data_IF_708079263702
#
_entry.id   IF_708079263702
#
_cell.length_a   1.000
_cell.length_b   1.000
_cell.length_c   1.000
_cell.angle_alpha   90.00
_cell.angle_beta   90.00
_cell.angle_gamma   90.00
#
_symmetry.space_group_name_H-M   'P 1'
#
loop_
_entity.id
_entity.type
_entity.pdbx_description
1 polymer ?
#
# COMPACT_ATOMS: atom_id res chain seq x y z
N UNK A 1 4.31 36.15 2.17
CA UNK A 1 3.57 34.92 2.45
C UNK A 1 4.82 33.54 2.56
N UNK A 2 4.32 32.66 3.39
CA UNK A 2 5.20 31.60 3.95
C UNK A 2 5.75 30.88 2.06
N UNK A 3 4.70 31.26 1.53
CA UNK A 3 5.29 30.11 -0.07
C UNK A 3 6.36 31.29 -0.45
N UNK A 4 6.52 32.91 -0.64
CA UNK A 4 7.08 33.67 -0.94
C UNK A 4 8.45 33.54 -0.48
N UNK A 5 8.60 33.75 1.13
CA UNK A 5 9.72 33.17 2.03
C UNK A 5 10.61 31.58 1.35
N UNK A 6 9.91 30.58 1.37
CA UNK A 6 11.13 29.65 0.90
C UNK A 6 11.09 29.56 -0.36
N UNK A 7 10.18 30.67 -1.31
CA UNK A 7 10.47 30.39 -2.99
C UNK A 7 12.18 31.39 -2.66
N UNK A 8 12.33 32.27 -1.90
CA UNK A 8 13.13 33.05 -1.55
C UNK A 8 14.32 32.40 -1.11
N UNK A 9 14.26 31.86 0.10
CA UNK A 9 15.07 30.93 0.45
C UNK A 9 15.57 29.58 -0.39
N UNK A 10 15.08 28.99 -1.04
CA UNK A 10 15.52 27.95 -1.89
C UNK A 10 15.93 28.32 -2.96
N UNK A 11 15.25 29.67 -3.61
CA UNK A 11 16.09 30.24 -5.05
C UNK A 11 15.14 29.40 -6.13
N UNK A 12 14.05 28.87 -5.59
CA UNK A 12 13.31 28.22 -6.43
C UNK A 12 11.74 28.67 -6.44
N UNK A 13 11.21 28.70 -8.22
CA UNK A 13 9.97 29.07 -8.35
C UNK A 13 9.24 28.02 -7.86
N UNK A 14 8.54 27.45 -7.14
CA UNK A 14 7.70 26.80 -6.40
C UNK A 14 6.09 26.74 -6.93
N UNK A 15 5.96 28.01 -6.59
CA UNK A 15 4.43 28.07 -7.50
C UNK A 15 3.88 28.85 -8.80
N UNK A 16 3.25 28.76 -9.79
CA UNK A 16 2.89 29.57 -10.71
C UNK A 16 1.02 29.90 -10.42
N UNK A 17 0.73 31.22 -10.76
CA UNK A 17 -0.69 31.79 -10.73
C UNK A 17 -1.03 31.32 -12.53
N UNK A 18 -1.89 30.76 -12.63
CA UNK A 18 -2.84 30.72 -13.67
C UNK A 18 -4.57 30.51 -13.62
N UNK A 19 -5.09 31.21 -13.98
CA UNK A 19 -6.37 31.90 -14.02
C UNK A 19 -7.02 31.77 -12.71
N UNK A 20 -6.13 32.41 -11.49
CA UNK A 20 -6.39 32.57 -10.26
C UNK A 20 -5.72 31.86 -9.18
N UNK A 21 -5.62 30.54 -9.82
CA UNK A 21 -4.99 29.43 -8.87
C UNK A 21 -3.45 29.27 -9.08
N UNK A 22 -2.97 28.94 -7.96
CA UNK A 22 -1.94 28.53 -6.89
C UNK A 22 -1.90 27.23 -8.13
N UNK A 23 -0.72 26.71 -8.47
CA UNK A 23 -0.33 25.61 -9.54
C UNK A 23 1.03 25.27 -9.18
N UNK A 24 1.32 23.99 -8.53
CA UNK A 24 2.98 23.70 -8.33
C UNK A 24 3.73 23.64 -10.05
N UNK A 25 4.61 23.86 -9.54
CA UNK A 25 6.13 23.36 -10.67
C UNK A 25 6.47 22.30 -10.84
N UNK A 26 6.97 22.03 -11.83
CA UNK A 26 7.46 20.36 -11.99
C UNK A 26 8.75 20.87 -10.30
N UNK A 27 9.41 21.41 -10.41
CA UNK A 27 10.71 22.23 -9.35
C UNK A 27 9.81 21.72 -7.81
N UNK A 28 8.55 22.18 -7.91
CA UNK A 28 7.88 21.93 -6.60
C UNK A 28 7.46 20.89 -5.97
N UNK A 29 7.38 19.93 -7.42
CA UNK A 29 7.38 18.45 -6.74
C UNK A 29 8.18 17.89 -6.78
N UNK A 30 9.81 18.44 -7.41
CA UNK A 30 10.73 17.84 -6.42
C UNK A 30 11.11 17.93 -5.77
N UNK A 31 10.94 19.54 -5.28
CA UNK A 31 11.59 19.42 -3.51
C UNK A 31 10.36 19.30 -2.70
N UNK A 32 9.06 19.07 -2.84
CA UNK A 32 8.19 18.56 -1.93
C UNK A 32 8.47 17.52 -1.20
N UNK A 33 8.92 16.48 -2.29
CA UNK A 33 9.87 15.24 -1.40
C UNK A 33 10.39 15.25 -0.82
N UNK A 34 11.14 16.11 -1.03
CA UNK A 34 12.74 16.18 0.02
C UNK A 34 12.21 17.24 1.29
N UNK A 35 11.09 18.46 1.05
CA UNK A 35 10.70 19.04 2.46
C UNK A 35 9.80 18.40 3.02
N UNK A 36 8.87 17.05 2.69
CA UNK A 36 8.19 16.44 3.07
C UNK A 36 9.24 15.27 3.53
N UNK A 37 9.97 14.94 3.57
CA UNK A 37 11.43 14.03 4.12
C UNK A 37 11.70 14.62 5.20
N UNK A 38 12.19 15.49 5.36
CA UNK A 38 12.72 16.49 6.17
C UNK A 38 11.71 17.05 7.53
N UNK A 39 10.43 17.21 7.40
CA UNK A 39 9.36 17.49 8.21
C UNK A 39 9.13 16.49 9.14
N UNK A 40 9.50 15.37 8.35
CA UNK A 40 8.63 14.31 8.93
C UNK A 40 9.89 13.66 9.59
N UNK A 41 10.78 13.62 9.30
CA UNK A 41 12.22 13.46 10.41
C UNK A 41 12.69 14.55 11.75
N UNK A 42 11.65 15.45 11.56
CA UNK A 42 11.34 16.76 12.71
C UNK A 42 10.66 16.22 13.56
N UNK A 43 9.40 15.53 13.22
CA UNK A 43 8.21 15.01 13.74
C UNK A 43 8.56 14.01 14.54
N UNK A 44 9.57 12.54 13.92
CA UNK A 44 10.34 11.92 14.41
C UNK A 44 10.95 12.11 14.84
N UNK A 45 11.96 12.98 15.22
CA UNK A 45 12.58 13.07 16.51
C UNK A 45 11.80 14.21 17.71
N UNK A 46 11.01 14.57 17.53
CA UNK A 46 9.88 14.63 18.54
C UNK A 46 9.28 13.94 19.31
N UNK A 47 9.03 12.92 18.07
CA UNK A 47 8.37 11.87 18.79
C UNK A 47 9.29 10.81 19.98
N UNK A 48 10.48 10.86 19.17
CA UNK A 48 11.06 9.68 20.07
C UNK A 48 11.87 10.63 21.36
N UNK A 49 12.05 12.07 21.36
CA UNK A 49 12.19 12.84 22.76
C UNK A 49 11.37 12.51 23.32
N UNK A 50 9.93 12.76 23.11
CA UNK A 50 8.45 12.36 23.96
C UNK A 50 8.59 10.90 24.82
N UNK A 51 8.79 9.95 23.40
CA UNK A 51 9.36 8.66 24.41
C UNK A 51 10.28 8.67 25.12
N UNK A 52 11.08 8.99 24.51
CA UNK A 52 11.91 8.98 25.85
C UNK A 52 11.97 9.49 27.22
N UNK A 53 11.39 10.88 27.43
CA UNK A 53 10.82 11.56 28.60
C UNK A 53 9.78 10.55 29.05
N UNK A 54 8.55 10.07 28.77
CA UNK A 54 7.41 9.08 29.22
C UNK A 54 8.08 8.14 29.67
N UNK A 55 9.68 7.66 29.43
CA UNK A 55 9.97 6.33 29.98
C UNK A 55 8.97 5.17 29.66
N UNK A 56 8.05 4.92 28.45
CA UNK A 56 7.24 4.21 27.95
C UNK A 56 8.45 3.57 26.42
N UNK A 57 8.33 1.99 27.28
CA UNK A 57 9.13 1.39 26.21
C UNK A 57 8.33 0.56 24.96
N UNK A 58 8.71 1.03 23.45
CA UNK A 58 7.97 0.22 22.68
C UNK A 58 6.97 0.98 21.74
N UNK A 59 7.51 1.31 20.77
CA UNK A 59 6.56 1.31 19.60
C UNK A 59 7.03 0.84 18.64
N UNK A 60 5.90 0.31 17.87
CA UNK A 60 6.00 -0.76 16.43
C UNK A 60 4.92 -0.04 15.44
N UNK A 61 5.41 1.16 14.39
CA UNK A 61 4.95 1.50 13.39
C UNK A 61 4.92 0.72 12.24
N UNK A 62 4.10 0.10 11.27
CA UNK A 62 3.88 -0.86 10.09
C UNK A 62 2.94 -0.29 9.10
N UNK A 63 3.48 -0.58 8.39
CA UNK A 63 3.02 0.42 6.89
C UNK A 63 2.57 -0.88 5.81
N UNK A 64 1.40 -1.34 5.97
CA UNK A 64 1.05 -2.68 4.95
C UNK A 64 -0.13 -2.02 3.84
N UNK A 65 0.18 -3.03 3.14
CA UNK A 65 -1.01 -3.64 2.37
C UNK A 65 -2.25 -4.12 2.95
N UNK A 66 -3.55 -3.98 2.33
CA UNK A 66 -4.29 -3.99 3.20
C UNK A 66 -5.19 -5.14 3.22
N UNK A 67 -4.50 -6.18 2.47
CA UNK A 67 -4.99 -7.74 2.60
C UNK A 67 -4.48 -8.05 3.94
N UNK A 68 -3.41 -8.10 4.68
CA UNK A 68 -2.00 -8.15 5.24
C UNK A 68 -2.60 -7.20 6.60
N UNK A 69 -2.81 -5.63 6.48
CA UNK A 69 -3.33 -4.97 7.53
C UNK A 69 -4.18 -5.24 8.17
N UNK A 70 -5.26 -5.53 7.54
CA UNK A 70 -6.71 -6.24 8.05
C UNK A 70 -6.99 -6.83 8.52
N UNK A 71 -6.17 -8.36 8.14
CA UNK A 71 -6.36 -9.34 8.16
C UNK A 71 -5.93 -10.27 9.05
N UNK A 72 -4.50 -10.57 8.87
CA UNK A 72 -3.38 -10.92 9.47
C UNK A 72 -2.40 -10.49 10.79
N UNK A 73 -2.19 -8.49 10.55
CA UNK A 73 -1.19 -7.93 11.40
C UNK A 73 -2.16 -7.97 12.87
N UNK A 74 -3.66 -7.71 12.70
CA UNK A 74 -4.17 -7.80 14.14
C UNK A 74 -4.08 -8.70 14.94
N UNK A 75 -4.08 -9.88 14.31
CA UNK A 75 -4.39 -11.22 14.91
C UNK A 75 -2.74 -10.98 15.56
N UNK A 76 -1.56 -10.90 14.68
CA UNK A 76 -0.20 -11.17 14.87
C UNK A 76 0.44 -10.56 16.10
N UNK A 77 -0.29 -9.21 16.32
CA UNK A 77 -0.10 -8.10 17.03
C UNK A 77 -0.46 -8.09 18.06
N UNK A 78 -2.37 -8.96 17.89
CA UNK A 78 -3.01 -8.85 19.33
C UNK A 78 -1.95 -9.89 20.46
N UNK A 79 -1.34 -11.07 20.03
CA UNK A 79 -0.36 -12.00 20.71
C UNK A 79 0.88 -11.03 20.94
N UNK A 80 1.70 -10.50 20.15
CA UNK A 80 2.73 -9.95 20.61
C UNK A 80 2.51 -9.22 21.55
N UNK A 81 1.58 -8.44 21.62
CA UNK A 81 1.24 -6.70 22.65
C UNK A 81 0.70 -7.66 23.95
N UNK A 82 0.55 -9.13 24.00
CA UNK A 82 -0.50 -9.39 25.47
C UNK A 82 0.89 -9.29 26.75
N UNK A 83 2.22 -9.34 26.32
CA UNK A 83 3.21 -9.27 27.31
C UNK A 83 3.70 -7.81 27.66
N UNK A 84 3.42 -7.23 26.75
CA UNK A 84 3.77 -5.64 26.81
C UNK A 84 2.82 -4.71 26.88
N UNK A 85 2.45 -3.99 27.82
CA UNK A 85 1.29 -3.32 28.08
C UNK A 85 1.64 -1.64 27.75
N UNK A 86 2.86 -1.20 27.93
CA UNK A 86 3.38 -0.26 27.41
C UNK A 86 3.86 -0.31 25.84
N UNK A 87 3.44 -0.93 25.11
CA UNK A 87 3.87 -1.26 23.53
C UNK A 87 2.72 -0.22 22.99
N UNK A 88 3.01 0.30 22.43
CA UNK A 88 2.36 1.23 21.39
C UNK A 88 2.03 0.97 19.30
N UNK A 89 1.22 0.79 19.16
CA UNK A 89 0.77 -0.07 17.83
C UNK A 89 0.80 0.91 16.86
N UNK A 90 1.09 1.46 15.65
CA UNK A 90 0.55 2.12 14.49
C UNK A 90 0.55 1.31 13.53
N UNK A 91 -0.62 0.99 12.94
CA UNK A 91 -0.77 0.43 11.68
C UNK A 91 -1.40 1.06 10.65
N UNK A 92 -0.61 1.23 9.41
CA UNK A 92 -1.73 2.39 8.62
C UNK A 92 -2.02 1.45 7.20
N UNK A 93 -3.11 1.08 6.40
CA UNK A 93 -3.15 0.30 4.98
C UNK A 93 -2.96 1.24 4.22
N UNK A 94 -1.86 1.06 3.33
CA UNK A 94 -2.07 1.63 2.17
C UNK A 94 -2.04 0.46 0.83
N UNK A 95 -2.23 1.01 -0.35
CA UNK A 95 -1.42 0.08 -1.71
C UNK A 95 0.32 0.08 -1.83
N UNK A 96 0.59 -1.03 -2.60
CA UNK A 96 1.56 -1.45 -2.15
C UNK A 96 3.12 -0.38 -2.92
N UNK A 97 2.56 0.43 -3.95
CA UNK A 97 3.12 1.75 -4.34
C UNK A 97 3.80 2.33 -3.28
N UNK A 98 2.38 3.20 -2.16
CA UNK A 98 2.42 3.90 -1.15
C UNK A 98 3.80 3.40 -0.06
N UNK A 99 3.20 2.12 0.26
CA UNK A 99 4.07 1.45 1.35
C UNK A 99 5.26 1.57 1.09
N UNK A 100 5.57 1.20 -0.03
CA UNK A 100 7.29 1.59 -0.86
C UNK A 100 7.50 2.78 -0.53
N UNK A 101 6.90 4.43 -0.85
CA UNK A 101 7.52 4.93 -0.91
C UNK A 101 7.73 5.82 1.22
N UNK A 102 6.32 5.31 1.51
CA UNK A 102 6.67 5.57 3.00
C UNK A 102 7.68 4.61 3.91
N UNK A 103 8.61 3.87 3.12
CA UNK A 103 9.92 3.14 3.68
C UNK A 103 11.02 3.92 3.53
N UNK A 104 11.07 5.03 2.83
CA UNK A 104 11.99 5.91 2.41
C UNK A 104 12.32 6.89 3.44
N UNK A 105 10.81 7.09 4.37
CA UNK A 105 10.98 8.08 5.26
C UNK A 105 11.19 7.77 6.60
N UNK A 106 11.60 6.48 6.99
CA UNK A 106 12.01 5.96 8.29
C UNK A 106 10.66 6.24 9.25
N UNK A 107 9.34 6.79 8.99
CA UNK A 107 8.78 6.42 10.10
C UNK A 107 7.94 5.28 10.27
N UNK A 108 8.26 4.33 9.71
CA UNK A 108 7.87 2.97 10.00
C UNK A 108 8.85 1.87 10.23
N UNK A 109 8.73 1.24 11.59
CA UNK A 109 9.79 0.02 11.48
C UNK A 109 9.64 -1.21 10.99
N UNK A 110 8.28 -1.30 9.93
CA UNK A 110 8.36 -2.33 9.35
C UNK A 110 7.18 -2.50 8.08
N UNK A 111 7.97 -2.62 6.82
CA UNK A 111 6.56 -2.72 5.70
C UNK A 111 6.38 -4.08 5.30
N UNK A 112 4.91 -4.36 4.64
CA UNK A 112 4.70 -5.39 4.16
C UNK A 112 3.83 -4.73 2.82
N UNK A 113 4.32 -5.30 1.41
CA UNK A 113 4.08 -4.53 0.21
C UNK A 113 4.38 -6.11 -0.51
N UNK A 114 3.64 -5.89 -1.76
CA UNK A 114 3.03 -7.05 -2.64
C UNK A 114 4.81 -6.40 -3.70
N UNK A 115 5.27 -7.66 -3.81
CA UNK A 115 6.43 -7.80 -5.22
C UNK A 115 6.11 -6.45 -6.55
N UNK A 116 6.37 -6.29 -6.88
CA UNK A 116 8.39 -5.70 -7.00
C UNK A 116 8.52 -4.73 -6.08
N UNK A 117 9.71 -4.56 -5.52
CA UNK A 117 10.20 -3.92 -4.17
C UNK A 117 11.86 -3.45 -4.88
N UNK A 118 11.82 -2.48 -5.29
CA UNK A 118 13.10 -1.80 -5.61
C UNK A 118 13.58 -0.89 -4.42
N UNK A 119 13.50 -1.24 -3.42
CA UNK A 119 14.20 -1.03 -2.50
C UNK A 119 15.36 -1.58 -1.43
N UNK A 120 16.77 -1.11 -1.74
CA UNK A 120 17.69 -1.75 -0.82
C UNK A 120 17.25 -2.11 0.63
N UNK A 121 16.70 -2.71 0.96
CA UNK A 121 16.82 -2.91 2.47
C UNK A 121 18.24 -3.70 3.06
N UNK A 122 18.45 -3.81 4.08
CA UNK A 122 19.31 -4.93 4.45
C UNK A 122 18.58 -5.94 4.85
N UNK A 123 17.48 -6.45 5.31
CA UNK A 123 16.06 -7.31 5.72
C UNK A 123 15.29 -7.20 5.37
N UNK A 124 14.87 -8.08 4.57
CA UNK A 124 13.80 -8.14 3.06
C UNK A 124 13.43 -9.98 3.48
N UNK A 125 12.33 -10.09 4.07
CA UNK A 125 12.23 -11.61 4.30
C UNK A 125 10.41 -11.41 2.76
N UNK A 126 10.50 -12.89 1.69
CA UNK A 126 9.78 -12.83 0.80
C UNK A 126 8.89 -13.85 1.13
N UNK A 127 7.84 -14.16 1.35
CA UNK A 127 6.68 -15.16 1.42
C UNK A 127 5.81 -14.81 0.28
N UNK A 128 5.06 -16.03 0.19
CA UNK A 128 4.30 -16.08 -1.01
C UNK A 128 2.77 -16.88 -0.59
N UNK A 129 2.03 -16.64 -0.98
CA UNK A 129 0.59 -17.26 -0.63
C UNK A 129 -0.19 -17.49 -1.86
N UNK A 130 -1.01 -19.04 -2.13
CA UNK A 130 -1.86 -18.75 -3.16
C UNK A 130 -2.87 -17.51 -3.22
N UNK A 131 -3.28 -16.71 -4.65
CA UNK A 131 -4.26 -16.46 -4.55
C UNK A 131 -5.37 -17.60 -5.24
N UNK A 132 -6.45 -16.94 -5.18
CA UNK A 132 -7.57 -18.51 -4.86
C UNK A 132 -9.03 -17.45 -5.43
N UNK A 133 -9.53 -18.03 -6.63
CA UNK A 133 -10.93 -18.06 -7.36
C UNK A 133 -11.88 -18.23 -6.28
N UNK A 134 -12.98 -16.67 -6.21
CA UNK A 134 -13.91 -16.60 -5.31
C UNK A 134 -15.16 -16.72 -6.04
N UNK A 135 -15.82 -17.93 -5.83
CA UNK A 135 -17.56 -18.09 -6.39
C UNK A 135 -18.19 -18.06 -5.36
N UNK A 136 -19.42 -17.33 -5.46
CA UNK A 136 -20.87 -17.08 -4.93
C UNK A 136 -21.14 -19.09 -4.50
N UNK A 137 -21.39 -19.09 -3.31
CA UNK A 137 -21.71 -20.84 -2.55
C UNK A 137 -22.18 -21.60 -3.94
N UNK A 138 -23.76 -21.10 -4.32
CA UNK A 138 -24.17 -21.97 -5.16
C UNK A 138 -23.90 -21.92 -6.91
N UNK A 139 -22.29 -21.11 -7.25
CA UNK A 139 -21.97 -21.52 -8.17
C UNK A 139 -21.78 -22.98 -8.47
N UNK A 140 -22.12 -23.29 -10.15
CA UNK A 140 -22.03 -24.33 -10.74
C UNK A 140 -20.33 -24.92 -10.42
N UNK A 141 -19.31 -23.68 -10.72
CA UNK A 141 -17.84 -24.15 -10.60
C UNK A 141 -17.43 -24.82 -9.30
N UNK A 142 -18.21 -23.88 -8.08
CA UNK A 142 -17.93 -24.59 -7.18
C UNK A 142 -17.71 -26.15 -6.78
N UNK A 143 -18.33 -26.67 -7.60
CA UNK A 143 -17.88 -28.21 -7.47
C UNK A 143 -17.13 -29.09 -7.88
N UNK A 144 -16.09 -28.08 -8.58
CA UNK A 144 -14.57 -27.98 -9.16
C UNK A 144 -13.56 -27.56 -7.95
N UNK A 145 -12.33 -29.35 -8.51
CA UNK A 145 -11.59 -29.35 -7.32
C UNK A 145 -10.20 -28.19 -7.70
N UNK A 146 -10.57 -27.81 -9.13
CA UNK A 146 -9.58 -26.91 -9.83
C UNK A 146 -10.52 -26.02 -10.75
N UNK A 147 -10.13 -24.67 -10.74
CA UNK A 147 -10.74 -23.74 -11.96
C UNK A 147 -9.65 -23.20 -12.65
N UNK A 148 -9.74 -23.73 -14.30
CA UNK A 148 -8.68 -23.14 -15.63
C UNK A 148 -9.81 -22.18 -15.65
N UNK A 149 -8.81 -21.14 -16.85
CA UNK A 149 -9.40 -19.94 -17.66
C UNK A 149 -10.39 -20.56 -18.42
N UNK A 150 -10.37 -21.74 -18.60
CA UNK A 150 -11.60 -22.41 -19.73
C UNK A 150 -12.77 -22.65 -19.31
N UNK A 151 -12.96 -23.18 -17.86
CA UNK A 151 -14.00 -22.92 -16.77
C UNK A 151 -14.64 -21.54 -17.03
N UNK A 152 -13.98 -20.53 -16.95
CA UNK A 152 -13.95 -19.28 -17.01
C UNK A 152 -14.74 -18.85 -18.49
N UNK A 153 -14.67 -19.08 -19.31
CA UNK A 153 -15.08 -18.53 -20.38
C UNK A 153 -16.54 -18.01 -20.44
N UNK A 154 -16.17 -16.11 -20.63
CA UNK A 154 -17.30 -15.59 -20.32
C UNK A 154 -18.18 -15.48 -19.20
N UNK A 155 -17.65 -16.11 -18.36
CA UNK A 155 -18.26 -16.07 -16.57
C UNK A 155 -18.01 -14.62 -16.18
N UNK A 156 -18.90 -13.85 -15.35
CA UNK A 156 -19.03 -12.36 -15.31
C UNK A 156 -17.64 -12.38 -14.25
N UNK A 157 -16.74 -11.47 -14.42
CA UNK A 157 -15.41 -11.41 -13.99
C UNK A 157 -14.93 -10.10 -12.74
N UNK A 158 -15.01 -9.93 -11.51
CA UNK A 158 -15.06 -9.14 -10.90
C UNK A 158 -12.95 -9.01 -10.47
N UNK A 159 -12.22 -8.46 -10.79
CA UNK A 159 -11.01 -8.27 -10.70
C UNK A 159 -10.40 -7.00 -10.29
N UNK A 160 -8.82 -6.83 -10.21
CA UNK A 160 -8.34 -5.61 -9.67
C UNK A 160 -8.04 -4.81 -10.54
N UNK A 161 -7.98 -3.28 -10.35
CA UNK A 161 -7.08 -2.58 -11.28
C UNK A 161 -5.86 -3.07 -12.15
N UNK A 162 -6.38 -2.60 -13.46
CA UNK A 162 -4.62 -2.80 -14.67
C UNK A 162 -3.51 -2.75 -14.25
N UNK A 163 -3.37 -1.94 -13.24
CA UNK A 163 -1.67 -1.04 -11.65
C UNK A 163 -1.24 -2.37 -11.19
N UNK A 164 -2.49 -3.53 -10.98
CA UNK A 164 -2.00 -4.14 -9.95
C UNK A 164 -0.94 -5.47 -11.19
N UNK A 165 -0.38 -6.01 -10.34
CA UNK A 165 0.49 -7.43 -10.75
C UNK A 165 -0.12 -8.61 -10.85
N UNK A 166 -1.62 -8.69 -10.25
CA UNK A 166 -2.69 -9.67 -10.46
C UNK A 166 -3.13 -9.98 -11.52
N UNK A 167 -3.40 -8.45 -11.94
CA UNK A 167 -4.28 -8.16 -13.25
C UNK A 167 -3.35 -8.86 -14.17
N UNK A 168 -2.22 -8.71 -14.42
CA UNK A 168 -1.43 -9.04 -16.00
C UNK A 168 -1.32 -10.19 -15.56
N UNK A 169 -1.08 -11.11 -14.32
CA UNK A 169 -1.17 -12.90 -14.48
C UNK A 169 -2.30 -13.31 -15.24
N UNK A 170 -3.27 -12.43 -14.49
CA UNK A 170 -4.63 -12.75 -14.94
C UNK A 170 -5.01 -12.86 -16.27
N UNK A 171 -4.66 -11.52 -16.73
CA UNK A 171 -5.15 -11.72 -18.35
C UNK A 171 -3.87 -12.35 -19.32
N UNK A 172 -2.52 -12.44 -18.87
CA UNK A 172 -1.63 -13.44 -19.38
C UNK A 172 -2.59 -14.92 -19.53
N UNK A 173 -3.03 -15.59 -18.20
CA UNK A 173 -3.66 -16.85 -18.04
C UNK A 173 -4.69 -16.92 -18.88
N UNK A 174 -5.57 -15.99 -19.20
CA UNK A 174 -6.93 -16.22 -19.99
C UNK A 174 -6.65 -15.78 -21.27
N UNK A 175 -5.16 -15.33 -21.88
CA UNK A 175 -5.14 -15.46 -23.11
C UNK A 175 -4.81 -16.41 -23.19
N UNK A 176 -3.70 -17.33 -22.91
CA UNK A 176 -2.78 -17.91 -23.30
C UNK A 176 -3.61 -19.47 -23.47
N UNK A 177 -5.11 -19.90 -22.69
CA UNK A 177 -6.02 -20.62 -23.03
C UNK A 177 -7.25 -20.34 -23.99
N UNK A 178 -7.12 -18.77 -24.74
CA UNK A 178 -7.59 -18.21 -25.60
C UNK A 178 -9.43 -18.46 -24.87
N UNK A 179 -9.42 -18.21 -23.74
CA UNK A 179 -10.60 -17.86 -22.98
C UNK A 179 -11.28 -16.51 -22.62
N UNK A 180 -12.02 -16.08 -22.95
CA UNK A 180 -12.80 -14.87 -22.92
C UNK A 180 -12.82 -14.23 -21.31
N UNK A 181 -12.06 -13.47 -21.32
CA UNK A 181 -12.16 -12.41 -19.97
C UNK A 181 -13.32 -11.33 -19.50
N UNK A 182 -14.57 -11.41 -19.27
CA UNK A 182 -15.59 -11.01 -19.05
C UNK A 182 -15.35 -10.27 -17.65
N UNK A 183 -14.70 -9.33 -17.58
CA UNK A 183 -14.42 -8.23 -16.72
C UNK A 183 -15.67 -7.03 -16.53
N UNK A 184 -16.54 -7.88 -15.50
CA UNK A 184 -17.75 -6.70 -15.30
C UNK A 184 -17.88 -5.68 -14.15
N UNK A 185 -16.78 -5.46 -13.22
CA UNK A 185 -16.22 -4.73 -12.68
C UNK A 185 -14.55 -4.71 -12.13
N UNK A 186 -13.75 -3.31 -11.44
CA UNK A 186 -12.72 -3.59 -11.36
C UNK A 186 -12.64 -2.82 -9.97
N UNK A 187 -11.71 -3.25 -9.06
CA UNK A 187 -11.58 -2.96 -7.77
C UNK A 187 -10.31 -2.92 -7.42
N UNK A 188 -9.92 -1.86 -6.29
CA UNK A 188 -8.73 -1.44 -6.02
C UNK A 188 -7.70 -2.74 -5.05
N UNK A 189 -8.69 -3.45 -4.33
CA UNK A 189 -8.40 -4.69 -3.13
C UNK A 189 -9.48 -5.96 -3.50
N UNK A 190 -8.65 -6.83 -2.95
CA UNK A 190 -9.46 -8.32 -2.95
C UNK A 190 -11.22 -8.48 -2.17
N UNK A 191 -10.87 -7.54 -0.96
CA UNK A 191 -11.67 -7.27 0.40
C UNK A 191 -12.84 -7.14 -0.49
N UNK A 192 -12.90 -5.81 -1.33
CA UNK A 192 -13.97 -5.15 -2.10
C UNK A 192 -14.54 -6.30 -3.13
N UNK A 193 -13.41 -6.95 -3.66
CA UNK A 193 -14.15 -7.88 -4.74
C UNK A 193 -14.82 -8.73 -4.06
N UNK A 194 -14.91 -9.64 -3.29
CA UNK A 194 -15.04 -10.44 -2.55
C UNK A 194 -16.88 -9.96 -1.74
N UNK A 195 -16.67 -9.10 -1.69
CA UNK A 195 -18.45 -8.56 -1.10
C UNK A 195 -19.38 -7.92 -2.37
N UNK A 196 -18.47 -8.27 -3.47
CA UNK A 196 -20.02 -7.79 -4.70
C UNK A 196 -19.97 -9.01 -5.70
#
# INVERSE_FOLDING_TARGET
TMIAGLEHETGLNLFVRRGGRLQPTPEAKLFYVEAARALEATENASRVAAEIRSGRRGHLAIAAYPSISINLLPRLLSQFAKNKPELQIKIISRNSATVRELMSTQQFDLAVAELPLDYPTSHMEVFSYDCMCMLPRAHPLAKLKQITPDDLDGVPFVTLFRGDPIYQQLASAFSEHGARWNVVAETEFFSTACQL
#
